data_IF_989017933049
#
_entry.id   IF_989017933049
#
_cell.length_a   1.000
_cell.length_b   1.000
_cell.length_c   1.000
_cell.angle_alpha   90.00
_cell.angle_beta   90.00
_cell.angle_gamma   90.00
#
_symmetry.space_group_name_H-M   'P 1'
#
loop_
_entity.id
_entity.type
_entity.pdbx_description
1 polymer ?
#
# COMPACT_ATOMS: atom_id res chain seq x y z
N UNK A 1 4.52 -17.33 -13.25
CA UNK A 1 3.36 -17.81 -12.93
C UNK A 1 2.47 -17.17 -11.74
N UNK A 2 3.02 -16.04 -10.80
CA UNK A 2 1.87 -15.75 -10.03
C UNK A 2 1.81 -13.89 -10.41
N UNK A 3 2.43 -13.61 -11.77
CA UNK A 3 2.09 -12.02 -12.28
C UNK A 3 1.37 -12.72 -13.54
N UNK A 4 1.62 -13.73 -13.98
CA UNK A 4 0.12 -13.77 -15.39
C UNK A 4 -1.10 -13.68 -14.77
N UNK A 5 -0.90 -14.58 -13.52
CA UNK A 5 -2.95 -14.37 -12.86
C UNK A 5 -3.17 -13.24 -12.34
N UNK A 6 -2.02 -12.04 -11.71
CA UNK A 6 -2.38 -10.95 -11.42
C UNK A 6 -2.96 -10.34 -12.57
N UNK A 7 -1.83 -10.34 -13.74
CA UNK A 7 -2.07 -9.60 -15.05
C UNK A 7 -3.72 -10.09 -15.65
N UNK A 8 -3.58 -11.15 -15.58
CA UNK A 8 -5.17 -11.95 -16.23
C UNK A 8 -6.25 -10.85 -15.60
N UNK A 9 -6.06 -11.02 -14.23
CA UNK A 9 -6.88 -10.44 -13.28
C UNK A 9 -7.41 -9.09 -13.47
N UNK A 10 -6.26 -8.14 -13.37
CA UNK A 10 -6.48 -7.01 -13.28
C UNK A 10 -5.72 -6.24 -14.33
N UNK A 11 -5.39 -6.63 -15.52
CA UNK A 11 -4.58 -6.01 -16.33
C UNK A 11 -3.19 -5.09 -15.95
N UNK A 12 -3.14 -4.27 -16.47
CA UNK A 12 -2.23 -3.04 -16.63
C UNK A 12 -1.85 -2.62 -14.94
N UNK A 13 -3.59 -2.31 -14.43
CA UNK A 13 -3.50 -2.26 -12.98
C UNK A 13 -2.88 -2.74 -12.25
N UNK A 14 -3.01 -4.28 -12.30
CA UNK A 14 -2.22 -5.75 -11.29
C UNK A 14 -0.60 -5.61 -11.74
N UNK A 15 -0.08 -5.20 -12.78
CA UNK A 15 1.54 -4.58 -13.23
C UNK A 15 1.72 -3.10 -12.32
N UNK A 16 1.28 -2.28 -12.39
CA UNK A 16 1.35 -1.15 -11.43
C UNK A 16 1.59 -1.52 -10.23
N UNK A 17 0.56 -2.43 -9.72
CA UNK A 17 0.41 -2.74 -8.11
C UNK A 17 1.57 -3.46 -7.68
N UNK A 18 2.08 -4.58 -8.81
CA UNK A 18 3.20 -5.82 -8.28
C UNK A 18 4.29 -4.71 -8.30
N UNK A 19 4.65 -3.52 -9.20
CA UNK A 19 5.65 -2.76 -9.29
C UNK A 19 5.85 -1.91 -8.05
N UNK A 20 4.53 -1.57 -7.20
CA UNK A 20 4.62 -0.63 -6.38
C UNK A 20 4.91 -1.82 -5.27
N UNK A 21 4.22 -2.80 -4.79
CA UNK A 21 4.54 -3.88 -4.15
C UNK A 21 6.30 -4.25 -3.99
N UNK A 22 7.22 -4.16 -5.72
CA UNK A 22 7.81 -4.54 -5.34
C UNK A 22 9.23 -3.15 -4.86
N UNK A 23 9.20 -1.87 -5.13
CA UNK A 23 9.38 -0.63 -4.72
C UNK A 23 8.62 -0.56 -3.61
N UNK A 24 7.87 -1.11 -2.92
CA UNK A 24 8.19 -0.93 -1.16
C UNK A 24 8.83 -2.01 -0.50
N UNK A 25 9.21 -3.18 -0.94
CA UNK A 25 10.34 -3.64 -0.36
C UNK A 25 12.19 -3.19 -0.43
N UNK A 26 12.01 -2.26 -1.26
CA UNK A 26 13.22 -1.41 -1.15
C UNK A 26 12.88 0.12 -0.63
N UNK A 27 11.82 0.13 -0.11
CA UNK A 27 11.44 1.80 0.17
C UNK A 27 12.34 2.66 1.36
N UNK A 28 13.50 2.05 1.99
CA UNK A 28 14.47 2.66 2.70
C UNK A 28 15.24 3.22 1.89
N UNK A 29 15.98 2.26 0.65
CA UNK A 29 16.82 2.76 -0.26
C UNK A 29 15.90 4.03 -1.27
N UNK A 30 14.89 3.92 -1.81
CA UNK A 30 14.25 4.64 -2.94
C UNK A 30 14.51 6.07 -1.85
N UNK A 31 14.21 6.29 -1.05
CA UNK A 31 13.37 7.09 0.23
C UNK A 31 14.72 8.01 1.06
N UNK A 32 16.08 7.34 0.71
CA UNK A 32 16.92 8.19 1.20
C UNK A 32 17.88 8.69 -0.46
N UNK A 33 17.35 8.40 -1.30
CA UNK A 33 17.61 9.43 -2.43
C UNK A 33 16.38 10.35 -2.78
N UNK A 34 15.45 10.04 -3.15
CA UNK A 34 13.96 10.62 -3.56
C UNK A 34 13.22 11.63 -2.25
N UNK A 35 13.99 11.59 -0.93
CA UNK A 35 13.35 11.47 0.01
C UNK A 35 11.26 11.51 0.23
N UNK A 36 10.72 10.68 -0.62
CA UNK A 36 9.61 10.76 -1.12
C UNK A 36 9.12 9.33 -1.41
N UNK A 37 8.14 8.85 -1.03
CA UNK A 37 7.10 7.83 -1.45
C UNK A 37 6.07 7.64 -1.41
N UNK A 38 5.47 7.75 -3.17
CA UNK A 38 3.69 7.74 -3.03
C UNK A 38 2.93 6.67 -2.42
N UNK A 39 1.67 7.05 -2.44
CA UNK A 39 0.77 6.22 -1.86
C UNK A 39 -0.31 5.31 -3.09
N UNK A 40 -0.33 4.46 -2.56
CA UNK A 40 -0.99 3.42 -3.69
C UNK A 40 -2.76 3.11 -3.33
N UNK A 41 -3.34 4.22 -4.38
CA UNK A 41 -4.93 3.64 -4.04
C UNK A 41 -5.70 3.27 -5.03
N UNK A 42 -6.27 2.24 -4.39
CA UNK A 42 -7.57 1.18 -5.56
C UNK A 42 -8.38 1.24 -5.10
N UNK A 43 -9.56 2.63 -6.20
CA UNK A 43 -10.43 2.70 -5.72
C UNK A 43 -11.87 2.35 -7.08
N UNK A 44 -12.91 2.66 -7.04
CA UNK A 44 -13.73 1.93 -7.66
C UNK A 44 -15.21 1.79 -6.87
N UNK A 45 -16.50 1.26 -7.27
CA UNK A 45 -17.17 0.72 -7.08
C UNK A 45 -17.50 -0.40 -6.11
N UNK A 46 -18.57 -0.30 -5.38
CA UNK A 46 -18.66 -1.52 -4.19
C UNK A 46 -18.58 -3.07 -5.23
N UNK A 47 -18.20 -3.91 -4.41
CA UNK A 47 -18.26 -5.35 -5.22
C UNK A 47 -17.07 -5.16 -6.15
N UNK A 48 -16.38 -4.65 -6.46
CA UNK A 48 -15.08 -4.51 -7.99
C UNK A 48 -14.10 -5.51 -7.37
N UNK A 49 -13.77 -5.85 -5.89
CA UNK A 49 -12.84 -6.72 -5.69
C UNK A 49 -11.74 -5.79 -5.25
N UNK A 50 -11.75 -4.56 -4.76
CA UNK A 50 -10.51 -3.56 -4.08
C UNK A 50 -9.98 -4.33 -2.90
N UNK A 51 -10.66 -4.61 -1.73
CA UNK A 51 -10.14 -4.81 -0.65
C UNK A 51 -9.66 -6.81 -1.24
N UNK A 52 -10.05 -6.92 -2.10
CA UNK A 52 -9.61 -8.77 -2.24
C UNK A 52 -8.03 -8.57 -2.84
N UNK A 53 -7.98 -7.48 -3.75
CA UNK A 53 -6.75 -7.06 -4.47
C UNK A 53 -5.75 -6.70 -3.11
N UNK A 54 -5.92 -5.74 -2.51
CA UNK A 54 -5.28 -5.46 -1.51
C UNK A 54 -4.95 -6.62 -0.67
N UNK A 55 -5.59 -7.28 0.00
CA UNK A 55 -5.01 -8.52 0.70
C UNK A 55 -4.51 -9.68 -0.37
N UNK A 56 -4.64 -9.47 -1.39
CA UNK A 56 -3.60 -10.29 -2.12
C UNK A 56 -2.10 -9.44 -2.01
N UNK A 57 -2.01 -8.25 -2.43
CA UNK A 57 -0.45 -7.68 -1.96
C UNK A 57 -0.19 -7.81 -0.63
N UNK A 58 -0.60 -7.69 0.46
CA UNK A 58 -0.43 -7.90 1.57
C UNK A 58 -0.08 -9.28 1.58
N UNK A 59 -0.65 -10.26 1.10
CA UNK A 59 -0.36 -11.79 1.68
C UNK A 59 0.87 -12.12 0.82
N UNK A 60 1.64 -11.51 0.31
CA UNK A 60 3.06 -11.71 0.03
C UNK A 60 4.37 -10.95 0.87
N UNK A 61 3.29 -10.47 1.75
CA UNK A 61 4.49 -10.20 2.96
C UNK A 61 4.17 -10.64 4.22
N UNK A 62 3.37 -11.42 4.67
CA UNK A 62 2.53 -12.24 5.79
C UNK A 62 1.45 -12.75 5.37
N UNK A 63 1.06 -13.88 6.10
CA UNK A 63 -0.01 -14.46 6.78
C UNK A 63 -0.88 -13.40 7.54
N UNK A 64 -2.60 -13.78 7.08
CA UNK A 64 -3.49 -13.36 7.67
C UNK A 64 -3.34 -11.96 7.79
N UNK A 65 -3.33 -10.78 6.73
CA UNK A 65 -3.27 -9.50 6.77
C UNK A 65 -4.13 -8.62 7.06
N UNK A 66 -3.78 -7.81 8.60
CA UNK A 66 -4.87 -7.02 8.85
C UNK A 66 -5.04 -6.15 8.06
N UNK A 67 -6.39 -5.57 7.68
CA UNK A 67 -7.00 -4.17 6.90
C UNK A 67 -7.61 -3.52 8.73
N UNK A 68 -7.23 -2.42 8.12
CA UNK A 68 -7.81 -0.80 9.19
C UNK A 68 -8.58 0.04 8.64
N UNK A 69 -10.12 0.22 8.87
CA UNK A 69 -10.87 1.59 8.68
C UNK A 69 -10.54 2.43 9.29
N UNK A 70 -10.35 3.60 7.55
CA UNK A 70 -9.77 4.70 8.12
C UNK A 70 -11.02 4.93 8.86
N UNK A 71 -12.02 4.91 8.44
CA UNK A 71 -13.60 6.09 9.47
C UNK A 71 -13.34 5.93 11.09
N UNK A 72 -12.74 4.63 11.75
CA UNK A 72 -12.90 3.80 12.98
C UNK A 72 -11.46 4.13 13.38
N UNK A 73 -10.33 3.95 12.44
CA UNK A 73 -8.46 3.85 13.02
C UNK A 73 -8.36 5.44 13.37
N UNK A 74 -7.68 5.86 14.32
CA UNK A 74 -7.73 7.05 14.93
C UNK A 74 -6.16 7.38 14.04
N UNK A 75 -5.89 8.56 13.54
CA UNK A 75 -4.43 9.20 12.73
C UNK A 75 -3.37 8.83 14.27
N UNK A 76 -3.66 8.70 15.23
CA UNK A 76 -2.73 7.70 16.44
C UNK A 76 -2.26 6.15 15.68
N UNK A 77 -3.41 5.79 15.72
CA UNK A 77 -3.45 4.29 15.47
C UNK A 77 -2.64 4.24 13.96
N UNK A 78 -3.08 5.01 13.42
CA UNK A 78 -2.24 4.56 12.01
C UNK A 78 -0.76 4.82 11.84
N UNK A 79 -0.34 6.07 12.93
CA UNK A 79 0.62 6.12 12.83
C UNK A 79 2.03 5.09 13.24
N UNK A 80 1.31 4.34 14.34
CA UNK A 80 1.61 2.97 15.09
C UNK A 80 1.71 1.69 13.95
N UNK A 81 0.55 1.60 13.98
CA UNK A 81 0.52 0.58 12.16
C UNK A 81 1.77 0.41 11.65
N UNK A 82 2.01 2.20 11.03
CA UNK A 82 3.31 2.20 9.93
C UNK A 82 4.56 2.04 10.46
N UNK A 83 4.42 2.57 11.91
CA UNK A 83 5.47 2.39 12.48
C UNK A 83 6.22 0.90 13.10
N UNK A 84 5.14 0.05 13.01
CA UNK A 84 5.36 -1.60 13.34
C UNK A 84 6.21 -1.98 12.28
N UNK A 85 6.28 -1.90 11.08
CA UNK A 85 6.52 -2.55 9.69
C UNK A 85 7.28 -1.62 8.81
N UNK A 86 8.36 -2.92 8.42
CA UNK A 86 9.70 -1.43 7.52
C UNK A 86 9.52 -2.37 5.95
N UNK A 87 9.59 -1.58 4.95
CA UNK A 87 9.63 -2.49 3.98
C UNK A 87 8.53 -3.15 3.64
N UNK A 88 7.15 -2.87 4.75
CA UNK A 88 5.83 -3.62 4.01
C UNK A 88 5.01 -2.89 3.78
N UNK A 89 4.04 -3.51 3.57
CA UNK A 89 2.78 -3.00 2.99
C UNK A 89 1.96 -2.36 4.18
N UNK A 90 1.20 -1.58 4.71
CA UNK A 90 -0.27 -1.62 5.06
C UNK A 90 -1.37 -1.26 4.78
N UNK A 91 -2.29 -1.38 4.94
CA UNK A 91 -3.91 -1.69 4.63
C UNK A 91 -5.03 -0.60 5.41
N UNK A 92 -5.06 0.39 4.86
CA UNK A 92 -5.98 1.08 5.22
C UNK A 92 -7.31 1.31 4.21
N UNK A 93 -8.49 0.88 4.65
CA UNK A 93 -9.72 0.79 4.03
C UNK A 93 -10.76 1.94 4.23
N UNK A 94 -11.93 1.63 3.24
CA UNK A 94 -13.02 2.82 3.11
C UNK A 94 -12.44 4.49 3.15
N UNK A 95 -11.90 4.83 2.04
CA UNK A 95 -11.26 6.17 2.45
C UNK A 95 -12.53 6.37 1.55
N UNK A 96 -12.61 7.80 1.97
CA UNK A 96 -13.80 8.66 1.44
C UNK A 96 -13.07 10.46 1.78
N UNK A 97 -13.48 11.10 0.69
CA UNK A 97 -12.90 13.04 0.62
C UNK A 97 -13.35 13.58 1.93
N UNK A 98 -14.68 12.91 2.74
CA UNK A 98 -15.11 13.17 4.09
C UNK A 98 -14.57 13.18 5.46
N UNK A 99 -12.96 12.28 4.87
CA UNK A 99 -11.89 12.21 6.21
C UNK A 99 -11.66 13.71 6.93
N UNK A 100 -11.27 13.00 7.99
CA UNK A 100 -11.00 14.66 8.76
C UNK A 100 -9.50 15.07 8.35
N UNK A 101 -9.36 16.28 8.39
CA UNK A 101 -8.14 16.89 8.39
C UNK A 101 -6.90 16.28 8.64
N UNK A 102 -6.81 15.58 10.02
CA UNK A 102 -5.69 14.77 10.71
C UNK A 102 -5.57 13.53 10.03
N UNK A 103 -6.24 13.01 9.48
CA UNK A 103 -6.19 11.57 8.56
C UNK A 103 -5.72 12.58 7.12
N UNK A 104 -5.96 12.82 6.64
CA UNK A 104 -5.90 13.70 5.64
C UNK A 104 -3.85 13.94 5.54
N UNK A 105 -3.98 14.90 6.38
CA UNK A 105 -2.43 15.42 7.32
C UNK A 105 -1.67 14.44 7.38
N UNK A 106 -2.30 12.89 7.73
CA UNK A 106 -1.24 11.48 8.28
C UNK A 106 -0.56 11.44 6.89
N UNK A 107 -2.02 11.23 5.83
CA UNK A 107 -1.69 10.90 4.88
C UNK A 107 -0.54 11.52 4.23
N UNK A 108 -0.77 12.40 3.84
CA UNK A 108 0.49 13.91 3.16
C UNK A 108 2.33 13.69 4.19
N UNK A 109 1.59 13.52 5.39
CA UNK A 109 3.07 13.05 5.98
C UNK A 109 4.09 11.43 5.84
N UNK A 110 3.03 10.36 5.38
CA UNK A 110 3.47 9.57 4.83
C UNK A 110 4.28 9.23 3.53
N UNK A 111 3.68 10.45 2.72
CA UNK A 111 4.46 10.58 1.36
C UNK A 111 6.08 11.05 1.28
N UNK A 112 5.98 12.03 2.73
CA UNK A 112 7.17 12.73 2.87
C UNK A 112 8.30 12.08 3.91
N UNK A 113 7.69 10.95 4.50
CA UNK A 113 8.67 10.04 5.24
C UNK A 113 8.46 10.76 6.36
N UNK A 114 7.56 11.49 6.96
CA UNK A 114 7.48 12.27 8.26
C UNK A 114 5.94 11.58 8.83
N UNK A 115 6.37 10.40 9.89
CA UNK A 115 5.58 10.00 11.00
C UNK A 115 5.47 11.29 11.77
N UNK A 116 4.42 10.83 12.95
CA UNK A 116 4.37 11.62 14.14
C UNK A 116 5.58 12.52 15.02
N UNK A 117 5.32 13.80 15.32
CA UNK A 117 6.67 14.20 15.90
C UNK A 117 6.02 14.22 17.60
N UNK A 118 6.11 13.53 18.28
CA UNK A 118 5.88 13.31 20.09
C UNK A 118 6.68 14.68 20.63
N UNK A 119 5.80 15.83 21.20
CA UNK A 119 6.80 16.12 22.44
C UNK A 119 6.60 15.54 23.59
N UNK A 120 8.55 15.20 23.81
CA UNK A 120 8.81 15.06 24.89
C UNK A 120 8.20 15.63 25.92
N UNK A 121 7.85 15.36 27.29
CA UNK A 121 7.55 16.37 28.24
C UNK A 121 8.43 16.79 28.68
N UNK A 122 9.47 16.97 28.52
CA UNK A 122 10.59 17.96 28.94
C UNK A 122 11.14 18.92 27.85
N UNK A 123 10.29 19.00 27.06
CA UNK A 123 10.42 20.15 25.95
C UNK A 123 11.82 20.11 24.79
N UNK A 124 12.52 19.44 25.29
CA UNK A 124 13.64 19.89 24.13
C UNK A 124 13.66 18.67 23.00
N UNK A 125 13.20 17.50 23.08
CA UNK A 125 13.40 16.66 21.66
C UNK A 125 11.81 16.24 20.72
N UNK A 126 11.86 16.64 19.77
CA UNK A 126 10.74 16.25 19.21
C UNK A 126 11.46 14.66 18.45
N UNK A 127 10.91 13.88 18.99
CA UNK A 127 11.13 12.49 17.98
C UNK A 127 9.75 12.38 17.09
N UNK A 128 10.48 12.69 16.23
CA UNK A 128 9.99 11.95 14.57
C UNK A 128 9.95 10.89 14.29
N UNK A 129 8.26 9.94 14.19
CA UNK A 129 8.50 8.98 14.24
C UNK A 129 8.57 8.42 12.75
N UNK A 130 9.72 7.72 12.10
CA UNK A 130 10.23 7.66 10.87
C UNK A 130 9.14 6.37 10.49
N UNK A 131 8.23 7.02 9.34
CA UNK A 131 7.41 6.43 8.20
C UNK A 131 8.50 5.61 7.21
N UNK A 132 8.58 4.02 7.32
CA UNK A 132 9.54 2.95 6.51
C UNK A 132 8.38 2.04 5.83
N UNK A 133 6.87 2.18 5.65
CA UNK A 133 6.18 1.33 5.16
C UNK A 133 5.53 1.85 3.71
N UNK A 134 5.17 1.21 2.87
CA UNK A 134 4.71 1.63 1.84
C UNK A 134 2.41 1.30 2.54
N UNK A 135 2.40 2.59 2.11
CA UNK A 135 0.90 2.78 2.25
C UNK A 135 -0.28 2.02 1.24
N UNK A 136 -0.94 1.20 1.24
CA UNK A 136 -2.12 1.32 0.44
C UNK A 136 -3.47 1.54 0.54
N UNK A 137 -4.25 2.19 -0.03
CA UNK A 137 -5.54 3.22 0.76
C UNK A 137 -6.45 2.39 -0.34
N UNK A 138 -7.86 1.93 -0.23
CA UNK A 138 -9.11 1.13 -1.03
C UNK A 138 -9.93 2.27 -0.56
N UNK A 139 -11.10 2.40 -1.38
CA UNK A 139 -12.07 3.16 -1.14
C UNK A 139 -13.25 3.24 -2.63
N UNK A 140 -14.29 3.83 -2.27
CA UNK A 140 -15.12 4.22 -3.48
C UNK A 140 -14.96 6.14 -4.30
N UNK A 141 -14.07 6.25 -3.31
CA UNK A 141 -13.34 8.06 -4.27
C UNK A 141 -11.72 7.50 -4.30
N UNK A 142 -12.20 8.83 -4.98
CA UNK A 142 -10.29 9.41 -5.36
C UNK A 142 -9.91 10.39 -4.38
N UNK A 143 -8.98 10.50 -3.96
CA UNK A 143 -8.55 12.05 -3.17
C UNK A 143 -8.61 13.22 -4.05
N UNK A 144 -9.84 13.58 -4.11
CA UNK A 144 -9.97 14.68 -4.72
C UNK A 144 -10.18 15.62 -4.09
N UNK A 145 -10.70 15.47 -2.39
CA UNK A 145 -11.22 16.39 -1.60
C UNK A 145 -9.87 17.84 -1.80
N UNK A 146 -8.76 17.39 -1.69
CA UNK A 146 -7.11 17.43 -1.08
C UNK A 146 -6.32 17.54 -2.35
N UNK A 147 -6.02 18.56 -3.12
CA UNK A 147 -5.07 18.85 -4.13
C UNK A 147 -3.82 18.35 -4.04
N UNK A 148 -3.30 18.35 -2.31
CA UNK A 148 -1.95 17.86 -2.15
C UNK A 148 -1.52 16.67 -1.59
N UNK A 149 -3.08 16.05 -1.40
CA UNK A 149 -3.11 14.37 -1.22
C UNK A 149 -3.11 14.04 -2.82
N UNK A 150 -3.99 14.28 -3.22
CA UNK A 150 -4.14 13.82 -4.85
C UNK A 150 -2.62 13.62 -5.36
N UNK A 151 -1.94 14.49 -5.76
CA UNK A 151 -0.50 14.61 -5.95
C UNK A 151 0.65 13.80 -5.39
N UNK A 152 0.14 12.69 -4.52
CA UNK A 152 1.03 12.31 -3.60
C UNK A 152 0.36 10.74 -3.93
N UNK A 153 -0.64 10.40 -4.97
CA UNK A 153 -1.15 9.09 -4.81
C UNK A 153 -0.96 8.43 -6.36
N UNK A 154 -0.68 7.20 -6.44
CA UNK A 154 -0.89 6.04 -7.93
C UNK A 154 -1.98 6.02 -7.41
N UNK A 155 -3.07 5.95 -8.34
CA UNK A 155 -4.36 5.91 -9.23
C UNK A 155 -4.44 4.62 -9.69
N UNK A 156 -5.19 3.60 -8.93
CA UNK A 156 -5.54 2.33 -9.79
C UNK A 156 -7.25 1.99 -9.83
N UNK A 157 -7.81 2.18 -10.78
CA UNK A 157 -9.34 1.90 -11.12
C UNK A 157 -9.79 0.88 -11.08
N UNK A 158 -10.38 0.17 -9.58
CA UNK A 158 -11.07 -1.10 -10.16
C UNK A 158 -12.54 -1.33 -10.60
N UNK A 159 -12.65 -2.01 -12.19
CA UNK A 159 -13.48 -2.17 -12.54
C UNK A 159 -13.99 -3.16 -12.04
N UNK A 160 -15.76 -3.51 -12.45
CA UNK A 160 -16.41 -4.03 -12.70
C UNK A 160 -16.29 -5.19 -13.73
N UNK A 161 -15.53 -6.78 -13.31
CA UNK A 161 -15.97 -7.29 -14.31
C UNK A 161 -16.70 -7.87 -14.53
N UNK A 162 -17.05 -8.45 -15.97
CA UNK A 162 -18.59 -9.22 -16.45
C UNK A 162 -18.43 -10.57 -15.50
N UNK A 163 -19.81 -11.24 -15.25
CA UNK A 163 -19.78 -12.38 -14.70
C UNK A 163 -20.03 -13.21 -15.74
N UNK A 164 -18.64 -13.76 -16.04
CA UNK A 164 -18.78 -14.89 -17.00
C UNK A 164 -17.98 -16.00 -16.28
N UNK A 165 -17.78 -17.41 -16.67
CA UNK A 165 -17.34 -18.61 -16.23
C UNK A 165 -15.85 -18.20 -16.40
N UNK A 166 -14.98 -17.92 -17.27
CA UNK A 166 -13.54 -17.15 -17.34
C UNK A 166 -13.21 -16.69 -16.47
N UNK A 167 -14.15 -15.37 -15.79
CA UNK A 167 -13.54 -14.54 -14.67
C UNK A 167 -14.09 -15.13 -13.49
N UNK A 168 -15.31 -16.19 -13.41
CA UNK A 168 -14.69 -17.33 -12.14
C UNK A 168 -13.71 -17.69 -12.34
N UNK A 169 -13.26 -18.61 -12.91
CA UNK A 169 -11.89 -19.25 -13.15
C UNK A 169 -11.05 -18.22 -12.45
N UNK A 170 -10.94 -17.54 -13.42
CA UNK A 170 -9.25 -16.33 -12.86
C UNK A 170 -9.90 -16.22 -11.77
N UNK A 171 -10.87 -15.89 -11.19
CA UNK A 171 -10.79 -15.32 -9.30
C UNK A 171 -10.91 -16.34 -8.50
N UNK A 172 -10.89 -17.75 -8.80
CA UNK A 172 -10.53 -18.86 -7.64
C UNK A 172 -9.00 -19.23 -8.22
N UNK A 173 -8.59 -19.12 -9.59
CA UNK A 173 -7.06 -19.29 -9.33
C UNK A 173 -6.53 -17.89 -8.53
N UNK A 174 -6.75 -16.86 -8.60
CA UNK A 174 -6.01 -15.68 -7.56
C UNK A 174 -6.62 -16.22 -6.09
N UNK A 175 -7.61 -16.29 -5.87
CA UNK A 175 -7.85 -16.62 -4.13
C UNK A 175 -7.08 -17.80 -3.94
N UNK A 176 -6.59 -19.02 -4.97
CA UNK A 176 -5.91 -20.14 -4.61
C UNK A 176 -4.57 -19.68 -4.43
N UNK A 177 -4.09 -18.67 -5.06
CA UNK A 177 -2.40 -18.31 -4.98
C UNK A 177 -2.46 -17.62 -4.23
N UNK A 178 -3.44 -16.59 -3.60
CA UNK A 178 -3.26 -16.15 -2.10
C UNK A 178 -3.42 -17.08 -0.82
N UNK A 179 -4.12 -17.69 -0.89
CA UNK A 179 -3.75 -18.84 0.19
C UNK A 179 -2.85 -19.43 0.23
N UNK A 180 -2.33 -19.55 -0.58
CA UNK A 180 -0.63 -20.23 -0.57
C UNK A 180 -0.06 -19.62 -0.16
N UNK A 181 0.01 -17.73 0.71
CA UNK A 181 0.79 -17.01 0.88
C UNK A 181 1.85 -17.19 0.30
N UNK A 182 2.34 -16.63 -0.57
CA UNK A 182 3.18 -16.69 -1.89
C UNK A 182 4.49 -15.48 -1.01
N UNK A 183 4.56 -15.77 0.31
CA UNK A 183 6.18 -14.93 0.68
C UNK A 183 7.36 -15.59 0.42
N UNK A 184 7.36 -16.71 -0.43
CA UNK A 184 8.36 -17.00 -0.77
C UNK A 184 9.08 -16.00 -1.54
N UNK A 185 7.72 -15.33 -2.46
CA UNK A 185 7.83 -14.09 -4.02
C UNK A 185 9.03 -13.40 -3.19
N UNK A 186 8.54 -12.63 -1.96
CA UNK A 186 9.32 -11.69 -1.21
C UNK A 186 10.75 -12.16 -0.87
N UNK A 187 10.91 -13.17 0.18
CA UNK A 187 11.81 -13.76 -0.09
C UNK A 187 13.23 -13.76 -0.62
N UNK A 188 12.23 -14.29 -2.17
CA UNK A 188 12.85 -14.37 -3.05
C UNK A 188 14.07 -12.77 -3.84
N UNK A 189 12.62 -12.21 -3.66
CA UNK A 189 13.13 -10.74 -4.25
C UNK A 189 14.02 -10.09 -3.17
N UNK A 190 13.90 -10.44 -2.14
CA UNK A 190 15.60 -9.61 -0.88
C UNK A 190 16.58 -9.76 -0.97
N UNK A 191 16.88 -11.15 -1.43
CA UNK A 191 18.27 -11.47 -1.99
C UNK A 191 18.88 -10.74 -2.93
N UNK A 192 18.03 -9.83 -3.46
CA UNK A 192 18.66 -8.89 -4.49
C UNK A 192 19.04 -7.79 -4.07
N UNK A 193 18.58 -7.65 -2.36
CA UNK A 193 18.84 -6.11 -2.05
C UNK A 193 20.12 -5.36 -1.79
N UNK A 194 21.11 -6.29 -1.51
CA UNK A 194 22.36 -5.40 -2.31
C UNK A 194 23.04 -5.48 -3.19
N UNK A 195 22.77 -5.71 -4.85
CA UNK A 195 22.68 -5.75 -5.95
C UNK A 195 21.89 -4.69 -6.21
N UNK A 196 20.48 -3.95 -5.24
CA UNK A 196 19.93 -3.27 -5.81
C UNK A 196 20.18 -1.45 -5.15
N UNK A 197 21.07 -1.74 -4.05
CA UNK A 197 21.67 -0.98 -3.49
C UNK A 197 23.00 0.02 -4.49
N UNK A 198 23.54 -1.40 -4.85
CA UNK A 198 25.03 -0.94 -5.37
C UNK A 198 24.36 -0.23 -6.97
N UNK A 199 23.35 -0.28 -7.51
CA UNK A 199 22.85 -0.08 -8.54
C UNK A 199 22.35 1.17 -8.74
N UNK A 200 21.91 1.77 -7.66
CA UNK A 200 20.64 2.72 -7.33
C UNK A 200 21.41 3.94 -7.92
N UNK A 201 22.70 4.06 -7.34
CA UNK A 201 23.53 5.22 -7.32
C UNK A 201 24.47 5.42 -8.96
N UNK A 202 24.45 5.00 -9.61
CA UNK A 202 24.86 3.96 -11.16
C UNK A 202 23.86 5.08 -12.01
#
# INVERSE_FOLDING_TARGET
>A
GSEMCIRDRYGDNGIVAFCFYIATLFRDIITDSTRSFPILNIYGKKGTGKTEFALFLMALFQNNPEVSNLESTTYYAMGEKCAEVSNMLVHFDEYKNSLSNKHIDFLKGVYDNAGRSKRSSDGEHREATKINCGVLITGQEMPTADIALFSRVIFLESQKSERSKEETDKYQKFLKLRNMCPTNITVGLMRYRENFNAGWYD
#
